data_IF_234100063664
#
_entry.id   IF_234100063664
#
_cell.length_a   1.000
_cell.length_b   1.000
_cell.length_c   1.000
_cell.angle_alpha   90.00
_cell.angle_beta   90.00
_cell.angle_gamma   90.00
#
_symmetry.space_group_name_H-M   'P 1'
#
loop_
_entity.id
_entity.type
_entity.pdbx_description
1 polymer ?
#
# COMPACT_ATOMS: atom_id res chain seq x y z
N UNK A 1 2.53 -2.59 20.27
CA UNK A 1 2.09 -2.99 21.44
C UNK A 1 2.49 -4.54 21.84
N UNK A 2 2.30 -5.39 22.96
CA UNK A 2 2.48 -6.95 22.80
C UNK A 2 0.85 -7.56 23.04
N UNK A 3 0.36 -6.82 22.99
CA UNK A 3 -1.28 -7.27 23.36
C UNK A 3 -1.65 -7.06 21.86
N UNK A 4 -2.03 -6.04 20.87
CA UNK A 4 -1.86 -5.54 19.07
C UNK A 4 -1.12 -7.06 18.66
N UNK A 5 -0.41 -7.65 19.32
CA UNK A 5 0.25 -8.61 18.32
C UNK A 5 0.09 -10.02 18.78
N UNK A 6 -0.50 -10.28 19.92
CA UNK A 6 -1.47 -11.30 20.18
C UNK A 6 -2.36 -11.96 19.10
N UNK A 7 -3.23 -10.94 18.34
CA UNK A 7 -3.36 -11.88 17.49
C UNK A 7 -2.69 -11.91 15.95
N UNK A 8 -1.78 -11.68 16.23
CA UNK A 8 -0.82 -12.61 14.83
C UNK A 8 -0.32 -13.92 14.89
N UNK A 9 -0.59 -14.86 16.23
CA UNK A 9 -0.69 -16.12 16.41
C UNK A 9 0.85 -16.89 16.55
N UNK A 10 1.46 -15.80 15.52
CA UNK A 10 3.45 -16.82 15.08
C UNK A 10 4.26 -15.36 16.07
N UNK A 11 5.23 -15.79 17.00
CA UNK A 11 6.44 -14.66 16.98
C UNK A 11 6.75 -14.24 16.27
N UNK A 12 7.23 -15.18 15.27
CA UNK A 12 8.20 -14.49 13.86
C UNK A 12 7.33 -13.18 13.07
N UNK A 13 6.15 -13.71 13.09
CA UNK A 13 5.28 -12.70 12.16
C UNK A 13 5.08 -11.23 13.22
N UNK A 14 5.42 -11.51 14.35
CA UNK A 14 4.98 -10.56 15.83
C UNK A 14 6.35 -9.32 15.33
N UNK A 15 7.13 -10.35 15.47
CA UNK A 15 8.73 -9.79 15.56
C UNK A 15 8.87 -8.90 14.22
N UNK A 16 8.44 -9.49 13.21
CA UNK A 16 8.91 -8.73 11.77
C UNK A 16 7.62 -7.71 11.43
N UNK A 17 6.50 -7.79 12.03
CA UNK A 17 5.35 -6.61 12.18
C UNK A 17 6.10 -5.10 13.19
N UNK A 18 6.96 -5.87 14.50
CA UNK A 18 7.32 -4.58 15.26
C UNK A 18 8.29 -4.00 14.50
N UNK A 19 9.51 -4.89 13.97
CA UNK A 19 10.38 -4.36 13.08
C UNK A 19 9.88 -3.59 12.53
N UNK A 20 9.04 -3.58 11.40
CA UNK A 20 8.42 -3.27 10.27
C UNK A 20 8.25 -1.35 10.90
N UNK A 21 7.64 -1.88 12.28
CA UNK A 21 6.70 -0.61 12.88
C UNK A 21 7.88 0.34 13.44
N UNK A 22 9.24 0.06 13.72
CA UNK A 22 10.04 0.72 14.01
C UNK A 22 10.72 1.40 13.40
N UNK A 23 11.04 0.83 11.81
CA UNK A 23 11.77 0.96 10.77
C UNK A 23 10.64 2.46 10.16
N UNK A 24 9.08 2.09 10.46
CA UNK A 24 8.37 3.05 9.70
C UNK A 24 8.88 4.22 10.35
N UNK A 25 8.33 4.34 11.77
CA UNK A 25 8.09 5.29 12.76
C UNK A 25 9.38 6.28 13.04
N UNK A 26 10.57 5.27 12.64
CA UNK A 26 12.11 5.69 13.37
C UNK A 26 11.84 6.36 12.07
N UNK A 27 12.04 6.42 10.65
CA UNK A 27 12.22 6.90 9.68
C UNK A 27 11.09 8.39 9.53
N UNK A 28 9.88 8.33 9.44
CA UNK A 28 8.95 9.12 8.90
C UNK A 28 8.37 10.16 10.02
N UNK A 29 8.15 9.73 11.45
CA UNK A 29 8.07 10.52 12.74
C UNK A 29 9.21 10.91 13.67
N UNK A 30 10.59 10.01 13.57
CA UNK A 30 11.65 10.93 14.37
C UNK A 30 13.07 10.82 13.49
N UNK A 31 12.76 11.09 12.30
CA UNK A 31 13.57 11.53 11.22
C UNK A 31 15.30 10.76 11.20
N UNK A 32 14.91 9.43 10.80
CA UNK A 32 16.50 8.32 11.03
C UNK A 32 16.01 7.90 9.14
N UNK A 33 17.24 8.11 9.03
CA UNK A 33 17.26 7.50 7.47
C UNK A 33 17.51 6.06 7.00
N UNK A 34 16.50 6.00 6.25
CA UNK A 34 15.49 4.33 6.07
C UNK A 34 17.08 3.52 5.58
N UNK A 35 18.42 3.59 5.33
CA UNK A 35 19.58 3.20 4.80
C UNK A 35 20.09 2.20 6.30
N UNK A 36 20.38 2.99 7.00
CA UNK A 36 20.42 3.04 8.53
C UNK A 36 19.59 1.58 9.10
N UNK A 37 18.82 1.32 8.88
CA UNK A 37 17.65 -0.28 9.11
C UNK A 37 18.30 -0.96 8.01
N UNK A 38 17.77 -0.60 6.64
CA UNK A 38 18.44 -1.39 5.72
C UNK A 38 19.90 -1.66 5.52
N UNK A 39 20.96 -1.00 6.55
CA UNK A 39 21.96 -1.93 6.20
C UNK A 39 22.34 -3.26 7.55
N UNK A 40 21.55 -2.52 8.64
CA UNK A 40 21.50 -3.85 9.42
C UNK A 40 20.77 -4.97 9.23
N UNK A 41 19.77 -5.24 8.44
CA UNK A 41 19.27 -6.08 7.71
C UNK A 41 20.29 -6.67 7.09
N UNK A 42 20.71 -6.14 5.83
CA UNK A 42 21.67 -6.90 5.37
C UNK A 42 22.90 -7.34 5.82
N UNK A 43 23.59 -7.04 6.95
CA UNK A 43 24.59 -7.24 7.39
C UNK A 43 24.08 -8.81 8.76
N UNK A 44 22.96 -8.96 8.81
CA UNK A 44 22.14 -9.86 9.44
C UNK A 44 22.39 -10.99 8.18
N UNK A 45 21.70 -10.59 7.06
CA UNK A 45 21.59 -11.73 6.02
C UNK A 45 22.67 -12.36 5.70
N UNK A 46 23.65 -11.28 5.43
CA UNK A 46 25.27 -11.68 5.13
C UNK A 46 25.82 -12.59 6.65
N UNK A 47 26.18 -12.46 7.52
CA UNK A 47 26.63 -13.04 8.76
C UNK A 47 25.76 -14.74 8.60
N UNK A 48 24.70 -14.97 8.44
CA UNK A 48 23.51 -15.78 8.50
C UNK A 48 24.21 -16.48 7.27
N UNK A 49 24.14 -15.68 5.95
CA UNK A 49 24.39 -16.47 4.91
C UNK A 49 23.30 -16.81 3.95
N UNK A 50 22.36 -16.45 4.59
CA UNK A 50 20.92 -16.05 3.72
C UNK A 50 20.74 -15.11 3.05
N UNK A 51 19.60 -15.29 1.58
CA UNK A 51 19.14 -13.75 0.61
C UNK A 51 17.68 -13.39 1.16
N UNK A 52 17.21 -13.87 1.77
CA UNK A 52 15.89 -13.23 1.92
C UNK A 52 15.43 -13.05 3.04
N UNK A 53 15.09 -12.20 3.51
CA UNK A 53 14.39 -11.32 5.17
C UNK A 53 13.31 -12.77 5.72
N UNK A 54 12.89 -13.88 4.75
CA UNK A 54 11.79 -14.73 5.28
C UNK A 54 13.02 -15.83 6.05
N UNK A 55 14.39 -16.06 5.58
CA UNK A 55 15.33 -16.75 5.96
C UNK A 55 16.07 -16.36 7.21
N UNK A 56 15.49 -15.23 7.86
CA UNK A 56 16.18 -14.92 9.22
C UNK A 56 15.30 -15.89 9.95
N UNK A 57 15.47 -16.34 11.26
CA UNK A 57 14.74 -16.79 12.59
C UNK A 57 14.46 -15.57 13.75
N UNK A 58 13.70 -16.01 14.55
CA UNK A 58 13.48 -15.37 15.84
C UNK A 58 14.40 -14.76 16.96
N UNK A 59 15.59 -15.48 16.51
CA UNK A 59 16.39 -14.49 17.35
C UNK A 59 17.53 -13.60 16.80
N UNK A 60 17.38 -13.83 15.23
CA UNK A 60 17.57 -13.08 14.64
C UNK A 60 16.68 -12.01 14.62
N UNK A 61 15.31 -11.51 14.33
CA UNK A 61 14.47 -10.48 14.86
C UNK A 61 14.35 -10.09 16.42
N UNK A 62 14.85 -10.54 17.04
CA UNK A 62 15.20 -10.01 18.45
C UNK A 62 16.46 -9.27 18.63
N UNK A 63 17.40 -9.61 17.56
CA UNK A 63 18.59 -8.81 17.55
C UNK A 63 18.55 -7.72 17.02
N UNK A 64 17.78 -7.91 16.12
CA UNK A 64 17.40 -6.50 14.90
C UNK A 64 16.59 -5.46 15.44
N UNK A 65 15.39 -5.94 16.22
CA UNK A 65 14.76 -5.11 16.53
C UNK A 65 15.02 -4.33 17.87
N UNK A 66 16.52 -4.64 18.80
CA UNK A 66 17.66 -3.90 19.34
C UNK A 66 18.70 -3.22 18.71
N UNK A 67 18.73 -3.15 17.70
CA UNK A 67 19.82 -2.66 16.75
C UNK A 67 19.67 -1.67 16.23
N UNK A 68 17.50 -2.06 15.63
CA UNK A 68 16.94 -0.81 15.23
C UNK A 68 16.94 0.36 16.17
N UNK A 69 16.45 0.22 17.31
CA UNK A 69 16.14 0.91 18.86
C UNK A 69 17.52 1.79 19.13
N UNK A 70 18.54 0.82 18.92
CA UNK A 70 19.70 1.60 19.30
C UNK A 70 19.90 2.65 18.21
N UNK A 71 20.11 2.28 16.99
CA UNK A 71 19.60 2.93 15.78
C UNK A 71 19.09 4.29 16.07
N UNK A 72 18.04 4.09 16.31
CA UNK A 72 17.11 5.31 17.09
C UNK A 72 17.46 6.46 18.07
N UNK A 73 18.02 5.40 19.01
CA UNK A 73 18.67 6.39 20.14
C UNK A 73 20.21 7.09 19.47
N UNK A 74 21.27 6.58 18.45
CA UNK A 74 22.21 7.25 18.70
C UNK A 74 21.71 8.14 17.32
N UNK A 75 21.10 8.17 16.48
CA UNK A 75 20.72 8.93 15.40
C UNK A 75 19.89 10.28 16.38
N UNK A 76 18.97 10.13 17.15
CA UNK A 76 17.75 11.10 17.76
C UNK A 76 18.05 12.19 19.11
N UNK A 77 18.87 10.74 19.68
CA UNK A 77 19.54 11.04 21.21
C UNK A 77 18.16 10.49 22.19
N UNK A 78 17.06 10.19 21.35
CA UNK A 78 15.94 9.65 21.98
C UNK A 78 15.68 8.25 22.11
N UNK A 79 14.85 7.76 23.09
CA UNK A 79 14.72 6.29 23.09
C UNK A 79 13.36 6.31 22.46
N UNK A 80 13.12 4.88 21.32
CA UNK A 80 12.51 4.61 20.64
C UNK A 80 10.86 4.59 21.79
N UNK A 81 9.88 5.37 21.51
CA UNK A 81 8.89 5.16 22.11
C UNK A 81 7.90 3.90 22.84
N UNK A 82 8.01 3.64 24.11
CA UNK A 82 7.19 2.30 24.01
C UNK A 82 5.70 2.66 24.69
N UNK A 83 5.34 3.43 24.73
CA UNK A 83 3.88 3.83 24.75
C UNK A 83 3.24 4.21 23.86
N UNK A 84 2.20 3.68 23.72
CA UNK A 84 1.23 3.23 22.72
C UNK A 84 0.65 4.92 22.28
N UNK A 85 -0.07 5.50 23.04
CA UNK A 85 -0.17 6.81 22.86
C UNK A 85 0.49 7.97 22.09
N UNK A 86 2.09 7.68 23.12
CA UNK A 86 2.90 8.71 22.82
C UNK A 86 3.57 7.93 20.99
N UNK A 87 3.15 6.99 20.75
CA UNK A 87 3.99 6.52 19.14
C UNK A 87 2.52 7.19 18.73
N UNK A 88 1.09 6.66 18.68
CA UNK A 88 0.16 7.22 18.18
C UNK A 88 0.18 8.89 17.66
N UNK A 89 0.09 10.04 19.09
CA UNK A 89 0.25 10.94 18.77
C UNK A 89 1.78 11.46 18.06
N UNK A 90 2.77 10.77 17.97
CA UNK A 90 3.60 11.15 17.09
C UNK A 90 3.40 10.99 16.05
N UNK A 91 2.70 9.76 15.66
CA UNK A 91 2.41 9.70 14.06
C UNK A 91 1.37 10.55 13.30
N UNK A 92 0.34 11.07 14.41
CA UNK A 92 -0.52 12.23 13.90
C UNK A 92 0.23 13.50 13.70
N UNK A 93 0.79 13.73 14.50
CA UNK A 93 1.83 15.24 14.64
C UNK A 93 2.87 15.25 13.31
N UNK A 94 3.37 13.93 13.06
CA UNK A 94 4.26 13.43 11.47
C UNK A 94 3.66 14.10 10.47
N UNK A 95 2.18 13.61 10.49
CA UNK A 95 1.20 13.63 9.45
C UNK A 95 0.64 15.15 9.11
N UNK A 96 0.64 16.06 10.12
CA UNK A 96 0.28 17.47 9.93
C UNK A 96 1.46 17.97 10.07
N UNK A 97 2.75 17.96 10.61
CA UNK A 97 3.68 18.74 10.24
C UNK A 97 4.29 18.27 8.49
N UNK A 98 4.03 17.00 8.17
CA UNK A 98 4.63 17.18 6.63
C UNK A 98 3.64 17.71 5.43
N UNK A 99 2.74 18.25 6.27
CA UNK A 99 1.73 19.56 5.07
C UNK A 99 2.98 20.51 5.04
N UNK A 100 3.93 21.02 5.60
CA UNK A 100 4.66 21.89 5.36
C UNK A 100 6.02 21.30 5.05
N UNK A 101 6.18 20.52 4.60
CA UNK A 101 7.36 19.83 3.82
C UNK A 101 7.29 20.69 2.62
N UNK A 102 9.00 20.37 2.30
CA UNK A 102 9.32 21.35 0.78
C UNK A 102 8.82 20.66 -0.38
N UNK A 103 8.63 19.38 -0.04
CA UNK A 103 7.84 18.80 -1.47
C UNK A 103 6.26 19.14 -1.31
N UNK A 104 5.22 19.42 -0.21
CA UNK A 104 3.81 19.43 -0.15
C UNK A 104 3.75 20.64 -0.83
N UNK A 105 4.65 21.33 -0.24
CA UNK A 105 4.56 23.23 -0.59
C UNK A 105 4.41 23.11 -2.13
N UNK A 106 5.37 22.20 -2.95
CA UNK A 106 5.60 22.52 -4.56
C UNK A 106 4.63 21.68 -4.99
N UNK A 107 3.92 20.68 -4.67
CA UNK A 107 2.90 19.65 -5.01
C UNK A 107 1.69 20.47 -4.92
N UNK A 108 1.34 21.48 -3.71
CA UNK A 108 0.09 22.39 -3.59
C UNK A 108 0.24 23.44 -5.07
N UNK A 109 1.58 24.43 -4.64
CA UNK A 109 1.43 25.36 -5.78
C UNK A 109 1.74 24.69 -7.38
N UNK A 110 1.63 23.41 -7.80
CA UNK A 110 1.59 23.13 -8.92
C UNK A 110 0.52 22.75 -9.44
N UNK A 111 -0.49 22.16 -8.17
CA UNK A 111 -1.48 21.57 -8.11
C UNK A 111 -3.08 22.93 -7.77
N UNK A 112 -2.36 23.98 -8.02
CA UNK A 112 -3.36 25.46 -7.43
C UNK A 112 -4.49 24.77 -5.74
N UNK A 113 -3.52 23.93 -4.81
CA UNK A 113 -4.26 23.91 -3.84
C UNK A 113 -4.22 24.87 -2.49
N UNK A 114 -4.98 25.69 -2.44
CA UNK A 114 -5.02 26.87 -1.06
C UNK A 114 -4.10 26.09 0.01
N UNK A 115 -3.35 27.09 0.27
CA UNK A 115 -2.30 26.50 1.62
C UNK A 115 -2.97 26.74 3.16
N UNK A 116 -4.46 27.00 3.35
CA UNK A 116 -4.64 27.37 4.41
C UNK A 116 -5.59 25.99 4.56
N UNK A 117 -6.00 25.68 3.73
CA UNK A 117 -7.25 24.32 4.04
C UNK A 117 -6.43 23.13 5.32
N UNK A 118 -4.66 22.94 5.01
CA UNK A 118 -4.03 22.00 6.09
C UNK A 118 -4.50 20.81 5.48
N UNK A 119 -4.14 19.53 6.49
CA UNK A 119 -4.48 18.48 6.13
C UNK A 119 -5.26 17.48 7.40
N UNK A 120 -5.61 16.43 6.81
CA UNK A 120 -6.53 15.32 8.03
C UNK A 120 -5.41 14.50 8.09
N UNK A 121 -5.70 13.50 9.20
CA UNK A 121 -5.63 12.37 9.70
C UNK A 121 -7.17 11.24 9.61
N UNK A 122 -6.46 10.24 9.10
CA UNK A 122 -7.04 8.56 9.70
C UNK A 122 -6.34 8.31 10.59
N UNK A 123 -7.11 7.79 11.86
CA UNK A 123 -6.50 6.19 12.12
C UNK A 123 -7.23 5.21 11.84
N UNK A 124 -6.80 4.46 11.27
CA UNK A 124 -7.34 2.97 10.80
C UNK A 124 -7.04 1.71 11.26
N UNK A 125 -7.40 0.32 11.60
CA UNK A 125 -7.15 -0.44 11.96
C UNK A 125 -6.41 -1.30 10.77
N UNK A 126 -5.17 -1.78 11.47
CA UNK A 126 -4.36 -2.76 10.32
C UNK A 126 -4.92 -3.98 9.57
N UNK A 127 -4.88 -4.14 8.60
CA UNK A 127 -5.39 -5.24 8.18
C UNK A 127 -4.15 -6.35 7.46
N UNK A 128 -3.78 -7.71 7.72
CA UNK A 128 -2.45 -8.27 7.43
C UNK A 128 -2.54 -9.08 6.22
N UNK A 129 -2.39 -8.68 5.11
CA UNK A 129 -1.96 -9.46 3.83
C UNK A 129 -0.96 -10.88 3.89
N UNK A 130 -0.51 -10.74 5.03
CA UNK A 130 0.74 -11.60 5.14
C UNK A 130 0.48 -12.88 6.07
N UNK A 131 -0.94 -12.93 6.54
CA UNK A 131 -1.34 -13.82 7.75
C UNK A 131 -1.03 -15.20 6.55
N UNK A 132 -0.99 -15.66 5.31
CA UNK A 132 -1.20 -17.07 4.75
C UNK A 132 -1.24 -16.90 3.65
N UNK A 133 -1.71 -17.73 3.14
CA UNK A 133 -2.02 -18.05 1.38
C UNK A 133 -3.21 -17.83 1.32
N UNK A 134 -4.44 -17.65 2.38
CA UNK A 134 -5.67 -17.29 2.35
C UNK A 134 -6.01 -15.70 2.12
N UNK A 135 -4.39 -14.74 2.40
CA UNK A 135 -4.04 -13.69 2.68
C UNK A 135 -3.44 -13.41 1.22
N UNK A 136 -3.96 -11.81 1.27
CA UNK A 136 -3.31 -11.23 -0.10
C UNK A 136 -3.23 -9.75 -0.14
N UNK A 137 -2.33 -8.80 -0.95
CA UNK A 137 -2.47 -7.35 -0.61
C UNK A 137 -2.74 -6.83 -2.45
N UNK A 138 -2.83 -5.77 -2.65
CA UNK A 138 -2.89 -5.83 -4.10
C UNK A 138 -3.34 -3.97 -4.42
N UNK A 139 -3.08 -3.97 -5.57
CA UNK A 139 -3.93 -2.48 -6.41
C UNK A 139 -4.39 -2.68 -7.57
N UNK A 140 -5.43 -2.07 -8.13
CA UNK A 140 -6.63 -2.27 -9.09
C UNK A 140 -7.11 -1.16 -9.34
N UNK A 141 -7.07 -1.06 -10.82
CA UNK A 141 -7.71 -0.03 -11.52
C UNK A 141 -9.03 -0.28 -12.10
N UNK A 142 -10.14 0.42 -12.15
CA UNK A 142 -11.50 -0.15 -12.54
C UNK A 142 -11.53 0.03 -14.33
N UNK A 143 -10.81 0.45 -14.54
CA UNK A 143 -10.22 1.01 -16.33
C UNK A 143 -8.31 0.64 -16.52
N UNK A 144 -8.01 -0.05 -17.39
CA UNK A 144 -7.05 0.06 -17.87
C UNK A 144 -6.31 1.58 -18.21
N UNK A 145 -5.16 1.90 -17.33
CA UNK A 145 -4.84 3.23 -17.16
C UNK A 145 -4.15 3.54 -18.43
N UNK A 146 -3.22 2.72 -19.44
CA UNK A 146 -2.35 2.72 -20.92
C UNK A 146 -3.30 3.46 -21.74
N UNK A 147 -4.08 2.39 -21.82
CA UNK A 147 -5.45 2.14 -22.82
C UNK A 147 -6.95 2.64 -22.89
N UNK A 148 -7.06 2.67 -21.72
CA UNK A 148 -8.66 3.46 -21.37
C UNK A 148 -9.82 2.07 -21.79
N UNK A 149 -9.15 1.07 -21.69
CA UNK A 149 -10.19 -0.46 -22.05
C UNK A 149 -11.01 0.09 -20.61
N UNK A 150 -11.98 -0.65 -20.80
CA UNK A 150 -13.20 -1.02 -19.53
C UNK A 150 -12.73 -2.51 -18.62
N UNK A 151 -11.59 -2.63 -19.36
CA UNK A 151 -11.10 -3.98 -18.58
C UNK A 151 -10.54 -3.47 -17.20
N UNK A 152 -10.58 -4.00 -16.08
CA UNK A 152 -9.98 -4.13 -14.78
C UNK A 152 -8.47 -4.51 -14.61
N UNK A 153 -7.58 -3.61 -14.76
CA UNK A 153 -6.02 -3.78 -14.44
C UNK A 153 -5.76 -3.75 -13.35
N UNK A 154 -4.51 -4.84 -12.75
CA UNK A 154 -4.02 -4.49 -11.12
C UNK A 154 -3.39 -5.69 -11.19
N UNK A 155 -2.71 -6.06 -10.08
CA UNK A 155 -1.94 -6.48 -9.30
C UNK A 155 -1.90 -6.85 -7.78
N UNK A 156 -1.92 -8.37 -7.72
CA UNK A 156 -1.51 -8.74 -6.42
C UNK A 156 -0.82 -9.68 -5.99
N UNK A 157 -0.48 -9.82 -4.61
CA UNK A 157 0.68 -10.64 -3.87
C UNK A 157 -0.25 -11.36 -2.83
N UNK A 158 -0.55 -12.96 -3.08
CA UNK A 158 -0.24 -13.56 -1.93
C UNK A 158 0.88 -13.29 -0.69
N UNK A 159 0.00 -13.64 0.58
CA UNK A 159 1.10 -13.33 1.67
C UNK A 159 1.95 -12.46 1.24
N UNK A 160 1.46 -10.99 1.58
CA UNK A 160 2.68 -10.08 1.43
C UNK A 160 1.63 -9.12 2.54
N UNK A 161 2.36 -7.83 2.14
CA UNK A 161 1.43 -6.47 2.68
C UNK A 161 2.35 -6.00 1.64
N UNK A 162 1.34 -4.38 1.72
CA UNK A 162 1.34 -2.97 0.58
C UNK A 162 2.77 -3.10 0.62
N UNK A 163 3.72 -2.63 0.95
CA UNK A 163 5.09 -2.38 0.79
C UNK A 163 5.77 -3.47 -0.11
N UNK A 164 5.67 -4.65 -0.01
CA UNK A 164 5.69 -5.67 -0.97
C UNK A 164 5.17 -5.47 -2.27
N UNK A 165 4.62 -5.04 -2.96
CA UNK A 165 3.79 -4.77 -3.97
C UNK A 165 4.58 -3.81 -4.72
N UNK A 166 5.11 -2.66 -3.77
CA UNK A 166 5.52 -1.41 -4.08
C UNK A 166 7.16 -1.73 -4.57
N UNK A 167 7.83 -1.95 -3.39
CA UNK A 167 8.93 -2.33 -3.45
C UNK A 167 9.48 -3.57 -4.65
N UNK A 168 8.94 -3.91 -5.47
CA UNK A 168 8.97 -5.26 -6.14
C UNK A 168 9.95 -6.54 -6.13
N UNK A 169 10.01 -6.53 -5.19
CA UNK A 169 11.13 -7.49 -4.25
C UNK A 169 10.14 -9.11 -4.87
N UNK A 170 9.14 -8.77 -5.26
CA UNK A 170 8.41 -10.38 -5.74
C UNK A 170 7.85 -9.88 -6.89
N UNK A 171 7.65 -10.93 -7.80
CA UNK A 171 6.95 -10.33 -8.89
C UNK A 171 5.48 -10.92 -8.50
N UNK A 172 4.26 -9.59 -9.14
CA UNK A 172 2.80 -9.56 -8.58
C UNK A 172 2.23 -10.36 -10.11
N UNK A 173 1.21 -10.81 -9.25
CA UNK A 173 -0.43 -11.74 -10.11
C UNK A 173 -0.63 -11.07 -10.61
N UNK A 174 -1.45 -11.46 -11.75
CA UNK A 174 -2.70 -10.50 -12.51
C UNK A 174 -3.80 -11.20 -11.77
N UNK A 175 -5.18 -9.60 -11.56
CA UNK A 175 -6.61 -9.95 -11.01
C UNK A 175 -7.07 -10.49 -11.81
N UNK A 176 -7.46 -10.57 -13.26
CA UNK A 176 -8.35 -11.23 -14.15
C UNK A 176 -7.31 -12.16 -14.55
N UNK A 177 -8.15 -13.10 -15.31
CA UNK A 177 -7.86 -14.35 -15.92
C UNK A 177 -7.46 -13.95 -17.41
N UNK A 178 -8.11 -12.85 -18.00
CA UNK A 178 -7.69 -12.41 -19.40
C UNK A 178 -6.65 -11.65 -18.82
N UNK A 179 -5.78 -10.65 -18.28
CA UNK A 179 -4.74 -10.12 -18.50
C UNK A 179 -3.28 -11.35 -18.13
N UNK A 180 -3.49 -12.09 -17.56
CA UNK A 180 -2.64 -13.37 -17.29
C UNK A 180 -2.87 -14.12 -18.56
N UNK A 181 -4.09 -14.59 -19.09
CA UNK A 181 -3.34 -15.04 -20.46
C UNK A 181 -2.55 -13.91 -21.72
N UNK A 182 -2.98 -12.95 -21.39
CA UNK A 182 -2.78 -12.02 -22.58
C UNK A 182 -0.99 -11.68 -22.31
N UNK A 183 -0.93 -12.01 -21.14
CA UNK A 183 1.00 -11.83 -20.52
C UNK A 183 1.65 -13.37 -20.59
N UNK A 184 0.58 -14.25 -20.95
CA UNK A 184 1.19 -15.73 -21.04
C UNK A 184 1.67 -15.97 -19.63
N UNK A 185 1.71 -16.02 -18.90
CA UNK A 185 2.16 -16.20 -17.40
C UNK A 185 1.32 -17.08 -16.57
N UNK A 186 2.17 -18.42 -15.77
CA UNK A 186 1.48 -19.44 -15.75
C UNK A 186 1.06 -19.00 -14.01
N UNK A 187 1.37 -18.16 -13.69
CA UNK A 187 0.82 -18.12 -11.99
C UNK A 187 -0.97 -17.90 -11.81
N UNK A 188 -1.52 -18.43 -11.21
CA UNK A 188 -3.12 -17.80 -10.94
C UNK A 188 -2.83 -16.97 -11.20
N UNK A 189 -4.41 -16.44 -11.69
CA UNK A 189 -4.72 -15.06 -11.29
C UNK A 189 -5.51 -14.57 -10.19
N UNK A 190 -6.37 -13.72 -9.22
CA UNK A 190 -6.93 -13.67 -8.45
C UNK A 190 -8.21 -14.31 -8.37
N UNK A 191 -9.23 -13.69 -9.82
CA UNK A 191 -10.12 -14.54 -10.41
C UNK A 191 -10.23 -16.24 -10.18
N UNK A 192 -8.96 -16.46 -10.58
CA UNK A 192 -8.88 -18.59 -10.44
C UNK A 192 -8.22 -18.44 -8.81
N UNK A 193 -7.59 -18.10 -8.00
CA UNK A 193 -6.98 -18.39 -6.79
C UNK A 193 -7.93 -18.06 -5.94
N UNK A 194 -8.36 -17.25 -5.74
CA UNK A 194 -9.48 -16.16 -5.23
C UNK A 194 -10.95 -15.80 -5.61
N UNK A 195 -11.89 -16.70 -5.92
CA UNK A 195 -12.86 -16.62 -6.92
C UNK A 195 -13.83 -16.06 -6.08
N UNK A 196 -14.18 -15.74 -5.00
CA UNK A 196 -15.35 -15.15 -4.38
C UNK A 196 -15.08 -13.90 -3.93
N UNK A 197 -13.64 -13.85 -3.32
CA UNK A 197 -12.76 -12.41 -3.14
C UNK A 197 -12.91 -11.27 -4.47
N UNK A 198 -12.92 -11.92 -5.46
CA UNK A 198 -12.14 -11.05 -6.69
C UNK A 198 -13.57 -11.35 -6.97
N UNK A 199 -15.11 -11.51 -6.91
CA UNK A 199 -16.20 -11.30 -7.41
C UNK A 199 -16.64 -10.43 -6.25
N UNK A 200 -16.61 -10.18 -5.02
CA UNK A 200 -16.95 -8.84 -4.15
C UNK A 200 -16.07 -8.14 -4.65
N UNK A 201 -14.54 -7.93 -4.81
CA UNK A 201 -13.73 -7.09 -5.62
C UNK A 201 -14.54 -6.02 -6.39
N UNK A 202 -14.87 -7.46 -7.47
CA UNK A 202 -15.29 -6.78 -9.18
C UNK A 202 -16.84 -5.92 -8.39
N UNK A 203 -17.67 -6.40 -7.66
CA UNK A 203 -18.78 -5.66 -7.56
C UNK A 203 -18.27 -4.36 -6.84
N UNK A 204 -17.57 -4.12 -6.13
CA UNK A 204 -17.00 -2.70 -5.45
C UNK A 204 -16.64 -1.79 -6.11
N UNK A 205 -15.58 -2.18 -6.81
CA UNK A 205 -15.18 -1.46 -8.24
C UNK A 205 -15.94 -1.05 -9.13
N UNK A 206 -17.26 -1.74 -9.53
CA UNK A 206 -18.25 -0.93 -9.94
C UNK A 206 -19.03 -0.27 -9.67
N UNK A 207 -19.39 -0.13 -8.32
CA UNK A 207 -20.13 0.70 -7.29
C UNK A 207 -19.38 2.07 -7.08
N UNK A 208 -17.97 1.89 -6.88
CA UNK A 208 -17.08 2.99 -7.18
C UNK A 208 -16.67 4.23 -8.46
N UNK A 209 -16.85 3.28 -9.32
CA UNK A 209 -16.35 3.98 -10.73
C UNK A 209 -17.82 4.70 -10.82
N UNK A 210 -19.15 4.02 -10.83
CA UNK A 210 -20.64 4.78 -10.73
C UNK A 210 -20.46 5.25 -9.57
N UNK A 211 -20.36 5.69 -8.53
CA UNK A 211 -20.20 6.59 -7.59
C UNK A 211 -19.49 7.97 -7.75
N UNK A 212 -18.26 7.79 -7.78
CA UNK A 212 -17.14 8.80 -8.33
C UNK A 212 -17.26 9.03 -9.91
N UNK A 213 -18.12 8.68 -11.03
CA UNK A 213 -18.11 9.04 -12.08
C UNK A 213 -16.94 9.14 -12.62
N UNK A 214 -15.81 8.28 -12.43
CA UNK A 214 -14.50 8.46 -13.30
C UNK A 214 -13.80 7.01 -12.67
N UNK A 215 -12.92 6.86 -13.47
CA UNK A 215 -12.21 5.26 -13.63
C UNK A 215 -11.26 5.55 -11.84
N UNK A 216 -11.21 4.95 -10.95
CA UNK A 216 -10.84 4.77 -9.47
C UNK A 216 -9.96 4.00 -9.45
N UNK A 217 -8.80 4.17 -8.90
CA UNK A 217 -6.99 3.38 -8.70
C UNK A 217 -7.23 3.27 -7.00
N UNK A 218 -7.50 1.54 -6.67
CA UNK A 218 -8.04 1.08 -5.46
C UNK A 218 -6.69 0.12 -4.93
N UNK A 219 -6.64 0.42 -3.57
CA UNK A 219 -5.70 -0.23 -2.87
C UNK A 219 -6.96 -1.43 -1.78
N UNK A 220 -6.35 -2.59 -2.04
CA UNK A 220 -6.84 -3.57 -0.84
C UNK A 220 -6.56 -4.34 -0.56
N UNK A 221 -6.42 -5.24 0.69
CA UNK A 221 -6.30 -6.28 1.24
C UNK A 221 -7.21 -7.50 1.67
N UNK A 222 -6.69 -8.48 1.40
CA UNK A 222 -7.73 -9.73 1.88
C UNK A 222 -6.84 -10.44 3.22
N UNK A 223 -7.48 -10.57 4.23
CA UNK A 223 -7.06 -11.12 5.11
C UNK A 223 -8.36 -12.02 5.51
N UNK A 224 -7.73 -13.58 5.78
CA UNK A 224 -8.36 -15.32 5.80
C UNK A 224 -9.75 -14.87 4.71
N UNK A 225 -9.11 -14.63 3.57
CA UNK A 225 -10.19 -14.56 2.74
C UNK A 225 -11.49 -13.84 2.67
N UNK A 226 -11.67 -12.59 3.64
CA UNK A 226 -11.99 -11.32 3.90
C UNK A 226 -11.22 -10.29 3.46
N UNK A 227 -12.67 -9.77 2.11
CA UNK A 227 -11.93 -8.55 1.86
C UNK A 227 -12.05 -6.70 2.69
N UNK A 228 -10.72 -6.50 1.97
CA UNK A 228 -10.91 -4.68 2.79
C UNK A 228 -10.44 -4.21 1.72
N UNK A 229 -11.48 -2.87 1.59
CA UNK A 229 -10.82 -1.71 0.63
C UNK A 229 -10.23 -0.69 1.76
N UNK A 230 -8.96 -0.32 1.72
CA UNK A 230 -7.78 0.42 1.95
C UNK A 230 -8.12 1.58 1.89
N UNK A 231 -8.17 1.93 0.47
CA UNK A 231 -8.46 3.36 -0.16
C UNK A 231 -8.58 3.53 -1.59
N UNK A 232 -9.51 4.53 -2.01
CA UNK A 232 -10.16 4.62 -3.50
C UNK A 232 -9.49 5.55 -3.59
N UNK A 233 -9.01 6.20 -5.31
CA UNK A 233 -9.00 7.86 -5.64
C UNK A 233 -9.05 7.75 -6.89
N UNK A 234 -9.07 9.21 -7.61
CA UNK A 234 -9.23 9.06 -9.00
C UNK A 234 -7.92 8.82 -9.65
N UNK A 235 -8.14 7.32 -10.42
CA UNK A 235 -6.81 6.90 -11.38
C UNK A 235 -6.22 7.90 -12.28
N UNK A 236 -4.68 8.17 -11.94
CA UNK A 236 -3.53 8.53 -13.10
C UNK A 236 -3.71 7.58 -14.21
N UNK A 237 -3.38 8.47 -15.17
CA UNK A 237 -3.91 7.83 -16.85
C UNK A 237 -3.12 8.20 -17.82
N UNK A 238 -2.89 7.81 -19.12
CA UNK A 238 -2.42 8.36 -20.03
C UNK A 238 -3.24 9.51 -20.80
N UNK A 239 -2.58 10.72 -21.43
CA UNK A 239 -3.78 11.58 -21.85
C UNK A 239 -4.63 10.76 -23.12
N UNK A 240 -3.99 9.30 -23.90
CA UNK A 240 -4.50 8.58 -24.66
C UNK A 240 -5.87 7.84 -24.14
N UNK A 241 -5.73 7.59 -22.98
CA UNK A 241 -6.17 6.85 -21.69
C UNK A 241 -7.38 7.67 -21.47
N UNK A 242 -7.37 9.03 -20.89
CA UNK A 242 -7.76 10.29 -20.60
C UNK A 242 -9.39 10.43 -21.42
N UNK A 243 -8.69 10.37 -22.90
CA UNK A 243 -9.86 10.77 -23.94
C UNK A 243 -11.14 9.61 -24.14
N UNK A 244 -10.02 8.14 -24.23
CA UNK A 244 -10.86 7.07 -24.79
C UNK A 244 -11.91 7.10 -23.34
N UNK A 245 -11.59 6.79 -22.03
CA UNK A 245 -12.55 6.69 -20.91
C UNK A 245 -13.45 7.81 -21.05
N UNK A 246 -13.37 8.94 -21.06
CA UNK A 246 -14.07 10.06 -21.16
C UNK A 246 -15.39 9.86 -22.43
N UNK A 247 -14.87 9.46 -23.11
CA UNK A 247 -16.12 9.11 -24.54
C UNK A 247 -16.99 7.98 -24.53
N UNK A 248 -15.89 6.82 -23.85
CA UNK A 248 -16.95 5.76 -23.17
C UNK A 248 -17.94 5.78 -21.97
N UNK A 249 -17.16 6.88 -21.30
CA UNK A 249 -18.51 6.49 -20.00
C UNK A 249 -19.31 8.22 -20.03
N UNK A 250 -19.22 8.62 -21.33
CA UNK A 250 -20.48 9.70 -21.74
C UNK A 250 -21.33 8.41 -22.69
N UNK A 251 -20.95 7.64 -23.61
CA UNK A 251 -21.80 6.14 -24.35
C UNK A 251 -22.39 5.28 -22.90
N UNK A 252 -21.64 5.15 -21.96
CA UNK A 252 -22.45 4.08 -20.92
C UNK A 252 -23.28 5.39 -20.26
N UNK A 253 -23.30 6.70 -20.45
CA UNK A 253 -23.89 7.39 -19.47
C UNK A 253 -23.93 8.05 -18.32
N UNK A 254 -22.65 7.70 -17.93
CA UNK A 254 -22.21 7.65 -16.67
C UNK A 254 -21.67 9.35 -16.29
N UNK A 255 -20.93 9.92 -17.26
CA UNK A 255 -21.15 11.00 -17.41
C UNK A 255 -22.27 11.99 -18.46
N UNK A 256 -22.26 13.44 -18.66
CA UNK A 256 -22.36 14.48 -19.57
C UNK A 256 -21.17 14.80 -20.80
N UNK A 257 -21.76 15.36 -22.33
CA UNK A 257 -20.30 15.68 -22.82
C UNK A 257 -19.70 16.82 -22.32
N UNK A 258 -20.38 17.73 -21.60
CA UNK A 258 -19.51 19.10 -21.03
C UNK A 258 -18.73 18.54 -19.47
N UNK A 259 -19.05 17.25 -19.25
CA UNK A 259 -17.91 16.72 -17.73
C UNK A 259 -17.04 15.72 -18.74
N UNK A 260 -17.03 15.57 -19.98
CA UNK A 260 -15.89 14.47 -20.55
C UNK A 260 -15.32 15.49 -21.10
N UNK A 261 -15.37 17.27 -21.49
CA UNK A 261 -14.12 17.67 -22.33
C UNK A 261 -13.52 18.44 -20.86
N UNK A 262 -14.14 18.36 -19.79
CA UNK A 262 -13.84 19.33 -18.66
C UNK A 262 -12.82 18.07 -17.97
N UNK A 263 -12.70 17.04 -18.23
CA UNK A 263 -11.69 16.10 -17.84
C UNK A 263 -10.40 15.65 -18.63
N UNK A 264 -10.49 16.26 -19.97
CA UNK A 264 -9.80 16.19 -21.06
C UNK A 264 -8.68 16.90 -21.17
N UNK A 265 -8.86 18.26 -20.65
CA UNK A 265 -8.61 19.34 -20.43
C UNK A 265 -7.35 19.15 -19.37
#
# INVERSE_FOLDING_TARGET
DPELSRGLGDVYKRQDSYRRFIQMYGNVVMGVESYNFEELIENYKLTKGVLLDTDLDEEDWDGLINDFKNVVKEKTSKDFPQDVYHQLFGAISAVFLSWESKRAKVYRKLNQIPSEWGTAVNVQSMVFGNMGNDCATGVVFTRNPSDGSNDIYGEYLINAQGEDVVAGTRTPQYITKKARKEAKVDDASMEESMPEVYHELYKILKKLEKHYKDMQDVEFTVESNKLWILQTRSGKRTSKSAVKIAVDMVREKLINKNDAVLRVD
#
